data_IF_381501474892
#
_entry.id   IF_381501474892
#
_cell.length_a   1.000
_cell.length_b   1.000
_cell.length_c   1.000
_cell.angle_alpha   90.00
_cell.angle_beta   90.00
_cell.angle_gamma   90.00
#
_symmetry.space_group_name_H-M   'P 1'
#
loop_
_entity.id
_entity.type
_entity.pdbx_description
1 polymer ?
#
# COMPACT_ATOMS: atom_id res chain seq x y z
N UNK A 1 -5.10 -9.97 14.76
CA UNK A 1 -5.11 -9.51 13.53
C UNK A 1 -5.50 -8.01 13.50
N UNK A 2 -4.61 -7.12 13.01
CA UNK A 2 -4.68 -5.49 12.94
C UNK A 2 -4.27 -5.16 11.30
N UNK A 3 -5.75 -4.82 10.69
CA UNK A 3 -5.57 -4.37 9.22
C UNK A 3 -6.16 -3.04 8.70
N UNK A 4 -4.87 -2.46 8.39
CA UNK A 4 -5.47 -1.00 8.01
C UNK A 4 -5.48 -0.79 6.36
N UNK A 5 -6.94 -0.30 6.51
CA UNK A 5 -7.97 -0.07 5.10
C UNK A 5 -8.44 0.92 5.01
N UNK A 6 -7.95 1.94 4.35
CA UNK A 6 -8.49 3.39 3.37
C UNK A 6 -8.46 3.35 2.48
N UNK A 7 -9.69 3.39 1.72
CA UNK A 7 -9.55 3.90 0.25
C UNK A 7 -11.70 4.38 0.95
N UNK A 8 -12.35 5.69 0.44
CA UNK A 8 -13.39 6.05 0.11
C UNK A 8 -14.86 5.38 1.00
N UNK A 9 -14.77 3.90 1.07
CA UNK A 9 -15.34 3.02 2.03
C UNK A 9 -15.57 3.11 3.41
N UNK A 10 -16.38 3.68 4.14
CA UNK A 10 -16.16 4.11 5.66
C UNK A 10 -15.96 2.60 6.35
N UNK A 11 -15.38 2.77 7.82
CA UNK A 11 -15.52 1.13 8.72
C UNK A 11 -16.63 0.17 8.49
N UNK A 12 -17.79 0.37 8.22
CA UNK A 12 -19.20 0.54 8.51
C UNK A 12 -19.30 -1.19 6.96
N UNK A 13 -18.64 -1.10 6.30
CA UNK A 13 -18.49 -2.76 5.25
C UNK A 13 -17.31 -3.18 5.81
N UNK A 14 -16.44 -2.58 6.59
CA UNK A 14 -15.53 -3.86 7.04
C UNK A 14 -16.22 -4.77 8.61
N UNK A 15 -16.92 -3.49 8.53
CA UNK A 15 -17.52 -4.47 10.34
C UNK A 15 -18.85 -5.46 9.69
N UNK A 16 -19.28 -5.75 8.76
CA UNK A 16 -20.33 -6.34 7.62
C UNK A 16 -19.62 -7.69 7.51
N UNK A 17 -17.98 -7.97 7.86
CA UNK A 17 -17.49 -8.81 7.40
C UNK A 17 -17.44 -10.14 8.47
N UNK A 18 -18.01 -11.54 8.38
CA UNK A 18 -17.72 -12.07 9.20
C UNK A 18 -16.30 -12.45 9.65
N UNK A 19 -15.20 -11.87 10.19
CA UNK A 19 -14.52 -11.62 10.40
C UNK A 19 -13.98 -11.26 11.73
N UNK A 20 -13.92 -11.96 13.07
CA UNK A 20 -14.18 -11.58 13.96
C UNK A 20 -13.06 -11.35 15.00
N UNK A 21 -12.05 -12.14 14.76
CA UNK A 21 -10.66 -11.69 15.28
C UNK A 21 -9.89 -10.59 14.46
N UNK A 22 -10.37 -9.82 13.57
CA UNK A 22 -9.89 -8.53 13.31
C UNK A 22 -10.49 -7.79 13.75
N UNK A 23 -9.43 -6.77 14.06
CA UNK A 23 -9.27 -5.36 14.48
C UNK A 23 -8.94 -4.52 12.54
N UNK A 24 -10.08 -3.79 12.50
CA UNK A 24 -10.12 -2.72 11.85
C UNK A 24 -9.82 -1.14 11.98
N UNK A 25 -8.41 -0.59 11.56
CA UNK A 25 -8.02 0.27 11.78
C UNK A 25 -8.46 1.25 10.15
N UNK A 26 -9.25 2.21 10.52
CA UNK A 26 -9.31 3.02 9.21
C UNK A 26 -8.87 4.55 9.26
N UNK A 27 -7.54 4.65 9.24
CA UNK A 27 -7.33 6.11 9.16
C UNK A 27 -7.28 7.32 8.48
N UNK A 28 -7.67 8.55 8.54
CA UNK A 28 -7.64 9.53 7.31
C UNK A 28 -6.56 9.60 6.59
N UNK A 29 -6.31 9.80 5.59
CA UNK A 29 -5.22 10.42 4.57
C UNK A 29 -5.76 11.89 4.69
N UNK A 30 -4.70 12.73 5.01
CA UNK A 30 -4.15 14.32 5.59
C UNK A 30 -4.86 14.63 4.06
N UNK A 31 -4.96 16.13 4.06
CA UNK A 31 -5.59 16.73 3.23
C UNK A 31 -4.39 17.47 2.56
N UNK A 32 -3.74 17.36 1.52
CA UNK A 32 -2.95 17.77 0.78
C UNK A 32 -3.69 18.25 -1.32
N UNK A 33 -2.87 19.25 -1.34
CA UNK A 33 -3.03 20.12 -2.71
C UNK A 33 -2.36 18.08 -3.92
N UNK A 34 -3.15 18.05 -4.84
CA UNK A 34 -3.10 16.33 -5.51
C UNK A 34 -2.77 17.44 -7.40
N UNK A 35 -1.87 16.74 -7.91
CA UNK A 35 -1.38 17.83 -9.05
C UNK A 35 -2.28 16.95 -10.26
N UNK A 36 -2.73 15.89 -10.27
CA UNK A 36 -3.87 15.50 -11.06
C UNK A 36 -5.02 15.65 -11.07
N UNK A 37 -5.42 16.83 -9.74
CA UNK A 37 -6.98 17.75 -9.77
C UNK A 37 -6.04 19.06 -9.86
N UNK A 38 -5.48 19.54 -10.74
CA UNK A 38 -4.48 20.51 -10.77
C UNK A 38 -4.36 21.28 -9.70
N UNK A 39 -3.96 20.91 -8.46
CA UNK A 39 -3.99 21.32 -7.30
C UNK A 39 -4.57 21.45 -6.35
N UNK A 40 -5.76 21.15 -7.02
CA UNK A 40 -6.94 21.27 -5.48
C UNK A 40 -6.73 20.32 -4.25
N UNK A 41 -7.18 20.78 -3.02
CA UNK A 41 -6.90 19.94 -1.97
C UNK A 41 -7.96 19.05 -1.50
N UNK A 42 -7.13 17.93 -1.35
CA UNK A 42 -8.56 16.42 -1.03
C UNK A 42 -7.49 15.84 0.03
N UNK A 43 -8.40 14.37 0.34
CA UNK A 43 -7.63 13.53 1.20
C UNK A 43 -6.59 12.61 0.02
N UNK A 44 -5.55 12.68 0.18
CA UNK A 44 -4.39 12.29 -0.08
C UNK A 44 -3.62 11.53 0.66
N UNK A 45 -3.27 10.14 0.01
CA UNK A 45 -2.36 9.71 1.00
C UNK A 45 -0.66 9.80 0.21
N UNK A 46 -0.32 10.04 -0.86
CA UNK A 46 0.91 10.66 -1.64
C UNK A 46 0.33 11.87 -2.78
N UNK A 47 1.15 12.58 -3.21
CA UNK A 47 1.07 13.14 -4.74
C UNK A 47 0.40 12.34 -6.29
N UNK A 48 -0.01 12.14 -6.39
CA UNK A 48 0.16 11.81 -8.35
C UNK A 48 -0.19 12.81 -9.35
N UNK A 49 0.83 13.03 -10.21
CA UNK A 49 0.83 13.75 -11.09
C UNK A 49 -0.23 13.47 -12.31
N UNK A 50 -0.13 12.05 -12.93
CA UNK A 50 -1.02 11.56 -14.31
C UNK A 50 -0.57 10.25 -13.62
N UNK A 51 -1.76 8.73 -14.51
CA UNK A 51 -1.60 7.46 -14.17
C UNK A 51 -0.70 6.94 -15.21
N UNK A 52 -0.10 7.51 -15.88
CA UNK A 52 0.95 6.75 -16.86
C UNK A 52 1.97 6.02 -16.24
N UNK A 53 2.44 4.97 -16.27
CA UNK A 53 3.16 4.18 -15.73
C UNK A 53 4.87 4.70 -15.73
N UNK A 54 5.18 6.07 -16.81
CA UNK A 54 6.33 6.99 -16.93
C UNK A 54 6.30 8.13 -15.79
N UNK A 55 4.99 8.32 -15.20
CA UNK A 55 4.74 9.06 -13.90
C UNK A 55 6.00 8.89 -12.98
N UNK A 56 6.72 10.16 -12.60
CA UNK A 56 7.56 9.54 -11.40
C UNK A 56 6.65 9.76 -10.21
N UNK A 57 6.87 8.54 -9.89
CA UNK A 57 6.25 8.18 -8.09
C UNK A 57 6.67 9.32 -7.17
N UNK A 58 5.73 9.95 -5.98
CA UNK A 58 5.67 10.50 -5.07
C UNK A 58 6.77 9.77 -3.89
N UNK A 59 7.80 9.73 -4.14
CA UNK A 59 8.51 8.82 -3.16
C UNK A 59 8.38 9.01 -2.00
N UNK A 60 8.61 10.77 -1.45
CA UNK A 60 8.53 11.34 -0.67
C UNK A 60 7.01 10.69 0.25
N UNK A 61 5.82 11.28 -0.39
CA UNK A 61 4.82 11.00 0.20
C UNK A 61 4.71 9.62 -0.22
N UNK A 62 4.57 8.53 -0.53
CA UNK A 62 4.56 7.04 -0.26
C UNK A 62 5.25 6.65 0.77
N UNK A 63 6.21 7.05 1.24
CA UNK A 63 7.43 6.66 2.38
C UNK A 63 6.64 7.67 3.35
N UNK A 64 6.36 9.02 3.99
CA UNK A 64 5.48 9.33 4.51
C UNK A 64 3.86 8.54 5.35
N UNK A 65 3.83 7.68 4.02
CA UNK A 65 2.40 7.28 3.94
C UNK A 65 2.59 5.98 4.87
N UNK A 66 3.79 5.04 4.49
CA UNK A 66 4.11 3.64 4.78
C UNK A 66 4.40 3.88 6.49
N UNK A 67 5.08 5.21 6.73
CA UNK A 67 4.97 5.73 8.18
C UNK A 67 4.05 5.72 9.05
N UNK A 68 3.33 6.48 8.42
CA UNK A 68 2.36 6.40 9.32
C UNK A 68 1.58 4.79 9.53
N UNK A 69 1.03 4.25 8.09
CA UNK A 69 0.93 3.47 8.77
C UNK A 69 1.35 2.56 9.92
N UNK A 70 2.73 2.19 9.63
CA UNK A 70 3.64 1.65 10.72
C UNK A 70 3.51 1.82 11.72
N UNK A 71 3.60 3.40 12.37
CA UNK A 71 3.01 4.04 13.18
C UNK A 71 1.39 3.50 14.13
N UNK A 72 0.59 3.59 12.79
CA UNK A 72 -0.49 3.19 13.50
C UNK A 72 -0.22 1.43 14.29
N UNK A 73 0.15 0.74 13.51
CA UNK A 73 0.54 -0.68 13.64
C UNK A 73 1.45 -1.45 14.53
N UNK A 74 2.25 0.01 14.92
CA UNK A 74 3.31 -0.02 15.82
C UNK A 74 2.88 -0.14 17.67
N UNK A 75 1.51 0.36 17.95
CA UNK A 75 0.76 0.59 18.37
C UNK A 75 -0.01 -0.76 19.34
N UNK A 76 0.25 -2.05 18.29
CA UNK A 76 -0.51 -2.48 18.44
C UNK A 76 0.28 -3.76 19.46
N UNK A 77 0.04 -5.04 20.33
CA UNK A 77 1.03 -5.83 20.74
C UNK A 77 1.98 -7.20 20.40
N UNK A 78 2.58 -6.92 20.11
CA UNK A 78 3.65 -7.88 19.59
C UNK A 78 3.35 -9.53 19.32
N UNK A 79 2.02 -9.84 19.84
CA UNK A 79 1.49 -11.15 19.10
C UNK A 79 0.44 -11.07 17.91
N UNK A 80 0.08 -9.51 18.38
CA UNK A 80 -0.99 -9.62 17.38
C UNK A 80 -0.14 -9.45 15.62
N UNK A 81 -1.18 -10.36 15.00
CA UNK A 81 -0.67 -10.26 13.37
C UNK A 81 -0.82 -9.36 12.69
N UNK A 82 0.00 -8.74 11.73
CA UNK A 82 -0.21 -6.73 11.53
C UNK A 82 -0.56 -7.29 10.19
N UNK A 83 -1.12 -6.44 9.40
CA UNK A 83 -1.78 -6.81 7.88
C UNK A 83 -2.26 -5.33 7.70
N UNK A 84 -2.12 -5.07 6.44
CA UNK A 84 -2.11 -3.41 5.65
C UNK A 84 -3.40 -3.76 4.54
N UNK A 85 -3.94 -3.20 4.14
CA UNK A 85 -4.61 -3.25 3.17
C UNK A 85 -5.18 -1.92 2.33
N UNK A 86 -6.28 -1.47 1.38
CA UNK A 86 -6.67 -0.34 0.82
C UNK A 86 -7.35 -0.87 -0.16
N UNK A 87 -8.18 0.22 -1.08
CA UNK A 87 -8.33 0.47 -1.90
C UNK A 87 -7.96 1.23 -2.95
N UNK A 88 -7.85 1.58 -4.30
CA UNK A 88 -6.95 2.39 -5.61
C UNK A 88 -5.52 3.32 -4.63
N UNK A 89 -5.64 4.38 -4.37
CA UNK A 89 -4.47 5.24 -3.51
C UNK A 89 -3.94 4.42 -2.61
N UNK A 90 -5.16 4.18 -1.52
CA UNK A 90 -4.76 3.32 -0.51
C UNK A 90 -4.70 1.43 -1.08
N UNK A 91 -4.80 1.59 -1.66
CA UNK A 91 -4.02 -0.25 -2.31
C UNK A 91 -2.90 0.08 -2.23
N UNK A 92 -2.30 1.36 -3.44
CA UNK A 92 -1.26 1.17 -3.91
C UNK A 92 -0.17 1.80 -2.58
N UNK A 93 -1.01 2.66 -1.53
CA UNK A 93 0.22 2.69 -0.42
C UNK A 93 0.13 0.61 0.71
N UNK A 94 -0.61 0.46 0.41
CA UNK A 94 -0.56 -1.33 1.41
C UNK A 94 0.34 -1.73 0.48
N UNK A 95 0.87 -1.82 -1.14
CA UNK A 95 1.39 -2.45 -1.74
C UNK A 95 3.10 -1.99 -1.69
N UNK A 96 3.31 -0.48 -1.01
CA UNK A 96 4.28 0.29 -1.41
C UNK A 96 4.95 -0.18 -0.23
N UNK A 97 3.90 -0.44 1.55
CA UNK A 97 4.11 -0.69 2.61
C UNK A 97 5.17 -2.13 2.34
N UNK A 98 4.40 -3.75 1.41
CA UNK A 98 4.97 -4.76 1.13
C UNK A 98 6.43 -4.34 0.64
N UNK A 99 6.59 -4.04 -0.51
CA UNK A 99 7.77 -3.29 -0.82
C UNK A 99 8.66 -3.16 0.38
N UNK A 100 8.57 -1.86 1.07
CA UNK A 100 9.07 -1.85 1.96
C UNK A 100 9.61 -2.56 3.68
N UNK A 101 9.00 -3.83 3.43
CA UNK A 101 8.58 -4.58 4.55
C UNK A 101 9.76 -5.70 3.69
N UNK A 102 9.66 -5.99 2.33
CA UNK A 102 10.78 -6.73 1.30
C UNK A 102 12.00 -6.21 1.81
N UNK A 103 12.41 -5.10 1.33
CA UNK A 103 13.49 -4.47 1.35
C UNK A 103 13.97 -4.03 2.65
N UNK A 104 13.37 -4.40 3.21
CA UNK A 104 13.78 -3.85 5.02
C UNK A 104 13.49 -1.90 5.00
N UNK A 105 14.03 -1.59 4.17
CA UNK A 105 14.00 -0.17 4.44
C UNK A 105 13.07 0.35 3.52
N UNK A 106 12.25 2.22 4.02
CA UNK A 106 11.95 2.95 3.23
C UNK A 106 12.74 3.23 1.93
N UNK A 107 11.83 4.12 1.15
CA UNK A 107 12.68 4.67 -0.42
C UNK A 107 13.76 5.32 0.06
N UNK A 108 13.61 6.07 1.13
CA UNK A 108 14.50 7.14 1.31
C UNK A 108 15.65 6.50 2.32
N UNK A 109 15.82 4.83 2.41
CA UNK A 109 17.12 3.93 3.49
C UNK A 109 16.39 3.92 4.46
N UNK A 110 15.66 4.41 5.43
CA UNK A 110 15.52 4.15 6.90
C UNK A 110 14.53 3.35 6.77
N UNK A 111 15.20 2.07 7.79
CA UNK A 111 14.56 1.05 8.25
C UNK A 111 13.41 0.87 8.38
N UNK A 112 12.22 -0.10 7.79
CA UNK A 112 11.06 -0.30 7.48
C UNK A 112 10.52 -1.11 9.03
N UNK A 113 10.34 -0.79 10.40
CA UNK A 113 10.09 -0.79 11.33
C UNK A 113 8.82 -2.16 11.46
N UNK A 114 8.05 -2.37 10.85
CA UNK A 114 6.60 -2.95 11.33
C UNK A 114 7.25 -3.88 10.10
N UNK A 115 6.69 -5.42 10.96
CA UNK A 115 6.40 -6.84 10.24
C UNK A 115 5.22 -7.32 9.72
N UNK A 116 4.67 -6.96 8.22
CA UNK A 116 3.35 -7.38 8.10
C UNK A 116 3.74 -8.64 7.70
N UNK A 117 2.03 -8.99 7.94
CA UNK A 117 1.45 -11.21 7.73
C UNK A 117 0.71 -10.99 6.35
N UNK A 118 -0.02 -10.25 5.69
CA UNK A 118 -1.03 -9.71 4.71
C UNK A 118 -0.89 -8.49 4.04
N UNK A 119 -1.14 -8.55 2.97
CA UNK A 119 -1.31 -7.02 1.98
C UNK A 119 -2.50 -7.62 1.11
N UNK A 120 -3.52 -6.53 1.06
CA UNK A 120 -4.51 -6.55 0.67
C UNK A 120 -5.06 -5.42 -0.24
N UNK A 121 -4.79 -5.63 -1.66
CA UNK A 121 -5.00 -4.58 -2.74
C UNK A 121 -6.30 -4.59 -3.63
N UNK A 122 -7.40 -3.83 -3.46
CA UNK A 122 -8.32 -3.66 -4.25
C UNK A 122 -8.51 -2.70 -5.21
N UNK A 123 -8.24 -2.77 -6.57
CA UNK A 123 -8.52 -1.91 -7.67
C UNK A 123 -7.28 -0.80 -7.90
N UNK A 124 -6.19 -1.19 -7.05
CA UNK A 124 -4.51 -0.23 -7.08
C UNK A 124 -3.84 -0.68 -7.89
N UNK A 125 -2.74 -0.03 -7.56
CA UNK A 125 -1.64 -0.10 -8.59
C UNK A 125 -0.57 -0.57 -7.51
N UNK A 126 0.49 -0.72 -8.68
CA UNK A 126 2.08 -1.24 -7.36
C UNK A 126 2.76 -0.01 -7.79
N UNK A 127 3.64 0.98 -6.71
CA UNK A 127 3.67 1.90 -6.82
C UNK A 127 5.69 1.70 -7.19
N UNK A 128 6.38 2.62 -7.96
CA UNK A 128 7.67 2.44 -7.83
C UNK A 128 8.21 0.62 -8.58
N UNK A 129 6.95 0.12 -8.94
CA UNK A 129 7.35 -1.52 -9.93
C UNK A 129 8.66 -1.39 -10.74
N UNK A 130 9.01 -0.49 -11.27
CA UNK A 130 10.55 -0.05 -12.10
C UNK A 130 11.41 -0.50 -11.24
N UNK A 131 11.85 0.24 -9.94
CA UNK A 131 13.30 0.30 -9.30
C UNK A 131 12.74 -1.19 -7.82
N UNK A 132 11.77 -1.73 -8.17
CA UNK A 132 11.56 -3.14 -7.10
C UNK A 132 12.18 -4.24 -7.40
N UNK A 133 12.99 -4.72 -8.58
CA UNK A 133 13.69 -5.34 -8.98
C UNK A 133 15.37 -5.28 -8.71
N UNK A 134 15.62 -3.62 -8.81
CA UNK A 134 17.01 -3.19 -8.35
C UNK A 134 16.97 -3.31 -6.75
N UNK A 135 16.07 -3.09 -5.77
CA UNK A 135 15.32 -2.85 -4.50
C UNK A 135 15.74 -4.43 -4.05
N UNK A 136 15.82 -5.54 -4.48
CA UNK A 136 15.44 -6.90 -3.87
C UNK A 136 16.79 -7.30 -4.73
N UNK A 137 17.84 -6.84 -6.19
CA UNK A 137 18.52 -7.89 -6.34
C UNK A 137 19.78 -7.78 -5.24
N UNK A 138 20.79 -9.25 -5.40
CA UNK A 138 21.55 -9.76 -4.22
C UNK A 138 21.16 -9.86 -3.03
N UNK A 139 19.87 -9.74 -2.15
CA UNK A 139 19.36 -9.51 -1.23
C UNK A 139 18.56 -11.28 -1.12
N UNK A 140 19.15 -12.47 -0.30
CA UNK A 140 18.45 -13.55 -0.20
C UNK A 140 17.42 -13.40 0.88
N UNK A 141 17.36 -12.45 1.65
CA UNK A 141 16.50 -11.78 2.69
C UNK A 141 15.27 -11.59 2.29
N UNK A 142 15.48 -10.53 1.37
CA UNK A 142 14.58 -9.94 0.74
C UNK A 142 13.61 -10.61 -0.15
N UNK A 143 14.27 -11.75 -0.79
CA UNK A 143 13.84 -12.76 -1.84
C UNK A 143 13.14 -13.61 -0.71
N UNK A 144 13.27 -14.11 0.25
CA UNK A 144 12.61 -14.92 1.32
C UNK A 144 11.52 -14.37 1.96
N UNK A 145 11.50 -12.76 2.56
CA UNK A 145 10.60 -11.90 2.93
C UNK A 145 9.15 -12.12 1.91
N UNK A 146 9.62 -11.69 0.16
CA UNK A 146 8.75 -11.71 -0.79
C UNK A 146 7.47 -13.03 -0.90
N UNK A 147 8.64 -13.99 -0.89
CA UNK A 147 7.93 -14.92 -1.39
C UNK A 147 7.04 -15.80 -0.12
N UNK A 148 7.27 -15.08 1.21
CA UNK A 148 6.71 -15.72 2.50
C UNK A 148 5.02 -15.28 1.91
N UNK A 149 5.63 -14.03 2.25
CA UNK A 149 4.56 -12.26 2.30
C UNK A 149 3.17 -13.36 1.54
N UNK A 150 1.90 -13.08 1.90
CA UNK A 150 0.39 -13.08 1.47
C UNK A 150 0.18 -11.97 0.83
N UNK A 151 0.40 -11.67 -0.26
CA UNK A 151 -0.42 -10.58 -1.05
C UNK A 151 -2.09 -10.97 -1.84
N UNK A 152 -3.17 -10.36 -1.41
CA UNK A 152 -4.18 -10.81 -1.98
C UNK A 152 -4.56 -9.29 -3.76
N UNK A 153 -4.51 -9.44 -4.44
CA UNK A 153 -4.80 -8.62 -5.21
C UNK A 153 -6.45 -8.53 -6.45
N UNK A 154 -7.56 -7.98 -6.07
CA UNK A 154 -8.47 -7.77 -6.82
C UNK A 154 -8.72 -6.69 -7.37
N UNK A 155 -9.12 -6.92 -8.96
CA UNK A 155 -9.01 -5.52 -9.58
C UNK A 155 -10.94 -5.94 -10.45
N UNK A 156 -11.94 -5.26 -10.79
CA UNK A 156 -12.49 -4.77 -11.65
C UNK A 156 -12.53 -4.80 -13.15
N UNK A 157 -13.09 -5.25 -13.61
CA UNK A 157 -12.91 -5.36 -15.16
C UNK A 157 -13.05 -4.35 -16.29
N UNK A 158 -14.19 -3.65 -15.40
CA UNK A 158 -15.23 -2.32 -15.74
C UNK A 158 -13.91 -0.95 -14.91
N UNK A 159 -13.02 -1.13 -14.50
CA UNK A 159 -12.28 -0.17 -13.58
C UNK A 159 -11.68 0.69 -15.17
N UNK A 160 -12.58 2.03 -15.22
CA UNK A 160 -12.23 3.08 -15.98
C UNK A 160 -10.89 3.97 -15.55
N UNK A 161 -11.03 4.52 -14.42
CA UNK A 161 -9.91 5.08 -13.92
C UNK A 161 -8.65 4.78 -13.68
N UNK A 162 -8.50 3.26 -13.68
CA UNK A 162 -7.10 2.23 -13.57
C UNK A 162 -7.26 1.64 -14.47
N UNK A 163 -6.87 1.97 -15.63
CA UNK A 163 -6.35 1.02 -16.99
C UNK A 163 -6.08 -0.55 -16.55
N UNK A 164 -6.67 -1.58 -16.87
CA UNK A 164 -6.60 -2.99 -16.38
C UNK A 164 -4.88 -3.39 -16.46
N UNK A 165 -4.66 -2.83 -17.80
CA UNK A 165 -2.96 -3.24 -17.79
C UNK A 165 -1.84 -3.24 -16.63
N UNK A 166 -2.20 -2.18 -15.58
CA UNK A 166 -1.47 -2.07 -14.56
C UNK A 166 -1.69 -2.86 -13.08
N UNK A 167 -2.98 -3.80 -13.35
CA UNK A 167 -3.04 -4.33 -12.40
C UNK A 167 -2.44 -5.90 -13.06
N UNK A 168 -2.58 -6.23 -14.58
CA UNK A 168 -1.93 -7.30 -14.85
C UNK A 168 -0.56 -8.00 -14.91
N UNK A 169 0.21 -6.33 -14.56
CA UNK A 169 1.53 -6.28 -15.21
C UNK A 169 2.44 -6.80 -13.97
N UNK A 170 1.47 -6.42 -12.48
CA UNK A 170 1.90 -6.92 -11.00
C UNK A 170 2.12 -8.06 -11.02
N UNK A 171 1.52 -9.22 -11.47
CA UNK A 171 1.65 -10.53 -11.14
C UNK A 171 2.83 -11.13 -12.33
N UNK A 172 3.33 -10.26 -13.10
CA UNK A 172 4.87 -10.72 -13.75
C UNK A 172 6.28 -10.08 -13.57
N UNK A 173 5.77 -9.28 -12.39
CA UNK A 173 7.01 -8.85 -11.35
C UNK A 173 7.45 -9.87 -9.99
#
# INVERSE_FOLDING_TARGET
MALVIRAQAGPQLLETLPLPNIKWICPTAPTRPVRLFGGFPCTAWFDVGDFSEDAPDDLEGLDASAAHVANLLSTEPADIKLGVGGFSMGAATALYSAICLVSGNYGNGNLYPVNLSAIVGLSGWLPCSRNLRNRMEGSHEAARRAASLPIFLCHGLGDEWLHMNMGRDQRRT
#
